data_IF_275352572298
#
_entry.id   IF_275352572298
#
_cell.length_a   1.000
_cell.length_b   1.000
_cell.length_c   1.000
_cell.angle_alpha   90.00
_cell.angle_beta   90.00
_cell.angle_gamma   90.00
#
_symmetry.space_group_name_H-M   'P 1'
#
loop_
_entity.id
_entity.type
_entity.pdbx_description
1 polymer ?
#
# COMPACT_ATOMS: atom_id res chain seq x y z
N UNK A 1 -40.10 -1.43 -18.97
CA UNK A 1 -38.71 -0.97 -18.69
C UNK A 1 -37.96 -0.75 -17.11
N UNK A 2 -37.15 -2.07 -17.02
CA UNK A 2 -37.10 -3.03 -16.22
C UNK A 2 -36.07 -2.36 -14.94
N UNK A 3 -36.89 -1.76 -13.87
CA UNK A 3 -36.33 -1.45 -12.72
C UNK A 3 -35.04 -2.18 -12.39
N UNK A 4 -34.92 -3.23 -12.41
CA UNK A 4 -33.83 -4.24 -11.68
C UNK A 4 -32.21 -4.09 -12.51
N UNK A 5 -32.32 -3.28 -13.93
CA UNK A 5 -30.77 -2.95 -14.14
C UNK A 5 -30.69 -2.11 -13.88
N UNK A 6 -30.94 -0.90 -12.85
CA UNK A 6 -30.69 0.10 -12.50
C UNK A 6 -30.16 -0.36 -11.12
N UNK A 7 -29.73 -0.98 -10.57
CA UNK A 7 -29.18 -1.27 -9.27
C UNK A 7 -27.96 -1.95 -9.36
N UNK A 8 -26.94 -0.93 -9.93
CA UNK A 8 -25.55 -1.00 -10.78
C UNK A 8 -24.89 -2.18 -9.64
N UNK A 9 -24.10 -3.03 -10.46
CA UNK A 9 -22.95 -3.77 -10.49
C UNK A 9 -22.26 -3.61 -8.84
N UNK A 10 -22.17 -3.89 -8.03
CA UNK A 10 -21.81 -3.40 -6.73
C UNK A 10 -20.35 -3.64 -6.59
N UNK A 11 -20.11 -2.51 -7.44
CA UNK A 11 -18.29 -2.25 -7.85
C UNK A 11 -17.59 -1.65 -6.67
N UNK A 12 -18.45 -1.47 -5.74
CA UNK A 12 -17.45 -1.20 -3.99
C UNK A 12 -16.92 -2.27 -3.55
N UNK A 13 -17.34 -3.85 -3.86
CA UNK A 13 -16.94 -5.37 -3.30
C UNK A 13 -16.51 -5.89 -4.34
N UNK A 14 -16.12 -5.48 -5.61
CA UNK A 14 -15.56 -6.34 -6.50
C UNK A 14 -14.04 -6.10 -6.32
N UNK A 15 -13.26 -7.34 -6.05
CA UNK A 15 -11.51 -7.30 -5.32
C UNK A 15 -10.76 -6.51 -6.94
N UNK A 16 -11.21 -6.69 -7.66
CA UNK A 16 -10.54 -6.00 -9.24
C UNK A 16 -10.70 -4.95 -9.13
N UNK A 17 -11.68 -4.06 -9.13
CA UNK A 17 -12.14 -2.84 -9.06
C UNK A 17 -11.52 -1.71 -7.65
N UNK A 18 -11.87 -2.49 -6.63
CA UNK A 18 -10.74 -1.80 -5.88
C UNK A 18 -9.13 -2.32 -5.38
N UNK A 19 -8.58 -3.11 -6.43
CA UNK A 19 -7.19 -3.12 -6.60
C UNK A 19 -6.99 -2.29 -7.83
N UNK A 20 -7.49 -1.99 -8.90
CA UNK A 20 -7.45 -0.60 -9.91
C UNK A 20 -7.59 0.41 -9.12
N UNK A 21 -8.72 0.88 -8.07
CA UNK A 21 -8.49 1.95 -7.57
C UNK A 21 -7.49 2.38 -7.01
N UNK A 22 -7.12 1.25 -5.62
CA UNK A 22 -5.79 1.48 -4.99
C UNK A 22 -4.53 1.38 -5.85
N UNK A 23 -4.90 0.91 -7.27
CA UNK A 23 -3.22 1.30 -8.35
C UNK A 23 -3.69 2.66 -8.84
N UNK A 24 -4.24 3.14 -8.98
CA UNK A 24 -4.42 4.54 -9.43
C UNK A 24 -3.91 5.33 -7.95
N UNK A 25 -4.05 5.27 -7.25
CA UNK A 25 -3.83 6.47 -6.03
C UNK A 25 -2.56 6.12 -5.66
N UNK A 26 -1.71 4.64 -6.05
CA UNK A 26 -0.54 4.42 -5.45
C UNK A 26 0.46 4.81 -6.09
N UNK A 27 0.01 5.01 -7.96
CA UNK A 27 0.63 5.81 -8.82
C UNK A 27 0.60 6.91 -8.95
N UNK A 28 -0.61 7.48 -8.32
CA UNK A 28 -0.48 9.35 -8.22
C UNK A 28 0.30 9.80 -6.85
N UNK A 29 0.30 8.51 -5.76
CA UNK A 29 1.13 8.97 -4.46
C UNK A 29 2.82 8.43 -5.08
N UNK A 30 3.42 7.82 -5.95
CA UNK A 30 4.46 7.70 -6.60
C UNK A 30 4.96 8.81 -7.45
N UNK A 31 3.75 9.12 -8.57
CA UNK A 31 4.38 10.58 -8.98
C UNK A 31 4.87 11.68 -8.26
N UNK A 32 3.47 12.20 -7.42
CA UNK A 32 3.75 12.95 -6.13
C UNK A 32 5.52 12.64 -5.60
N UNK A 33 5.32 11.62 -5.12
CA UNK A 33 7.03 11.41 -4.56
C UNK A 33 8.09 11.65 -5.33
N UNK A 34 7.68 11.37 -6.26
CA UNK A 34 8.92 11.66 -7.61
C UNK A 34 8.94 13.25 -7.92
N UNK A 35 7.82 13.81 -8.04
CA UNK A 35 7.88 15.28 -8.12
C UNK A 35 8.90 15.74 -6.53
N UNK A 36 8.35 14.97 -5.40
CA UNK A 36 9.31 15.60 -4.73
C UNK A 36 10.61 14.93 -4.36
N UNK A 37 11.30 13.92 -5.24
CA UNK A 37 12.14 13.72 -5.33
C UNK A 37 13.32 14.80 -6.00
N UNK A 38 12.71 15.18 -7.42
CA UNK A 38 13.14 15.90 -7.69
C UNK A 38 13.34 17.45 -7.60
N UNK A 39 12.40 17.81 -6.18
CA UNK A 39 12.68 19.00 -5.93
C UNK A 39 13.98 18.76 -4.63
N UNK A 40 14.21 18.11 -4.39
CA UNK A 40 15.34 17.71 -3.30
C UNK A 40 16.37 18.27 -4.33
N UNK A 41 16.61 17.35 -5.34
CA UNK A 41 17.46 17.17 -6.50
C UNK A 41 17.88 18.89 -6.38
N UNK A 42 17.05 19.48 -6.62
CA UNK A 42 17.27 21.11 -6.48
C UNK A 42 18.19 21.45 -5.08
N UNK A 43 17.38 21.35 -4.05
CA UNK A 43 18.31 21.57 -3.31
C UNK A 43 19.35 21.16 -2.25
N UNK A 44 19.69 19.60 -2.75
CA UNK A 44 20.85 18.81 -2.35
C UNK A 44 21.53 18.62 -3.41
N UNK A 45 21.46 19.19 -4.69
CA UNK A 45 22.34 19.06 -5.65
C UNK A 45 22.74 17.95 -6.46
N UNK A 46 21.27 17.30 -6.77
CA UNK A 46 20.83 15.54 -7.39
C UNK A 46 20.33 15.40 -8.31
N UNK A 47 19.85 17.21 -8.92
CA UNK A 47 18.73 17.35 -10.01
C UNK A 47 18.96 16.08 -11.25
N UNK A 48 20.41 16.03 -11.57
CA UNK A 48 20.38 14.54 -12.44
C UNK A 48 19.83 13.23 -12.32
N UNK A 49 20.24 13.22 -10.87
CA UNK A 49 20.14 11.58 -10.81
C UNK A 49 18.28 11.81 -10.40
N UNK A 50 18.05 12.52 -9.79
CA UNK A 50 16.54 13.08 -9.53
C UNK A 50 15.78 12.62 -10.06
N UNK A 51 15.73 13.33 -11.96
CA UNK A 51 15.30 13.23 -13.06
C UNK A 51 15.63 12.39 -13.53
N UNK A 52 16.64 11.42 -13.48
CA UNK A 52 16.64 10.10 -13.92
C UNK A 52 16.08 8.76 -13.27
N UNK A 53 16.24 8.89 -11.99
CA UNK A 53 15.90 7.87 -11.05
C UNK A 53 13.82 8.11 -11.19
N UNK A 54 13.75 9.55 -11.04
CA UNK A 54 11.96 9.54 -10.89
C UNK A 54 11.38 8.95 -12.41
N UNK A 55 12.17 9.31 -13.53
CA UNK A 55 11.72 8.77 -15.09
C UNK A 55 11.57 7.49 -15.08
N UNK A 56 12.48 7.31 -14.55
CA UNK A 56 13.01 5.81 -14.11
C UNK A 56 11.73 4.67 -13.53
N UNK A 57 11.52 4.97 -12.84
CA UNK A 57 10.31 4.74 -11.97
C UNK A 57 8.51 4.64 -12.15
N UNK A 58 8.69 6.30 -12.41
CA UNK A 58 7.33 6.40 -13.09
C UNK A 58 7.07 5.41 -14.65
N UNK A 59 8.56 5.30 -15.46
CA UNK A 59 7.56 4.36 -16.61
C UNK A 59 7.65 2.85 -15.94
N UNK A 60 8.90 2.56 -15.44
CA UNK A 60 8.64 1.30 -14.90
C UNK A 60 6.57 0.43 -14.18
N UNK A 61 6.24 2.10 -13.43
CA UNK A 61 5.22 2.23 -12.40
C UNK A 61 3.99 2.00 -13.06
N UNK A 62 3.79 3.38 -14.16
CA UNK A 62 2.88 3.53 -15.48
C UNK A 62 2.69 2.34 -16.68
N UNK A 63 4.01 1.76 -17.01
CA UNK A 63 3.63 0.17 -17.38
C UNK A 63 3.11 -0.45 -17.04
N UNK A 64 3.67 -1.01 -15.87
CA UNK A 64 3.06 -1.84 -15.49
C UNK A 64 1.28 -1.32 -15.03
N UNK A 65 1.00 -0.72 -15.03
CA UNK A 65 -0.18 -0.28 -14.18
C UNK A 65 -1.21 -0.17 -15.53
N UNK A 66 -0.76 0.12 -16.85
CA UNK A 66 -1.35 -0.24 -18.12
C UNK A 66 -1.52 -1.34 -18.11
N UNK A 67 -0.06 -2.44 -18.37
CA UNK A 67 -0.38 -3.76 -18.75
C UNK A 67 -1.34 -4.16 -17.36
N UNK A 68 -1.14 -4.48 -16.38
CA UNK A 68 -1.90 -4.94 -15.46
C UNK A 68 -2.68 -4.71 -14.37
N UNK A 69 -3.04 -3.70 -13.99
CA UNK A 69 -3.75 -2.95 -13.16
C UNK A 69 -5.28 -4.03 -12.70
N UNK A 70 -5.54 -4.09 -11.64
CA UNK A 70 -6.20 -4.80 -10.72
C UNK A 70 -5.49 -5.89 -10.45
N UNK A 71 -4.48 -6.38 -11.31
CA UNK A 71 -3.72 -7.75 -10.76
C UNK A 71 -3.13 -7.71 -9.21
N UNK A 72 -2.23 -8.93 -9.05
CA UNK A 72 -1.29 -8.68 -7.46
C UNK A 72 0.14 -8.39 -8.31
N UNK A 73 0.09 -8.81 -9.60
CA UNK A 73 1.95 -8.49 -9.54
C UNK A 73 1.82 -6.86 -10.21
N UNK A 74 0.34 -5.73 -10.74
CA UNK A 74 0.21 -4.16 -10.62
C UNK A 74 0.53 -4.08 -8.82
N UNK A 75 0.13 -4.53 -7.98
CA UNK A 75 0.00 -3.85 -6.31
C UNK A 75 1.19 -4.35 -5.82
N UNK A 76 2.34 -5.68 -6.60
CA UNK A 76 3.47 -5.51 -5.73
C UNK A 76 4.30 -4.56 -6.27
N UNK A 77 4.27 -4.53 -7.84
CA UNK A 77 5.11 -3.38 -8.43
C UNK A 77 5.19 -2.08 -7.93
N UNK A 78 3.75 -1.80 -8.14
CA UNK A 78 3.84 -0.37 -7.51
C UNK A 78 4.01 -0.25 -5.63
N UNK A 79 3.97 -1.02 -5.25
CA UNK A 79 4.46 -0.98 -3.48
C UNK A 79 6.19 -1.28 -3.61
N UNK A 80 6.82 -1.87 -4.78
CA UNK A 80 7.88 -1.59 -4.65
C UNK A 80 8.50 -0.40 -5.58
N UNK A 81 8.04 0.30 -6.68
CA UNK A 81 7.77 1.57 -6.69
C UNK A 81 7.92 2.53 -5.93
N UNK A 82 7.11 2.69 -5.02
CA UNK A 82 6.61 3.73 -4.11
C UNK A 82 7.62 3.85 -3.27
N UNK A 83 7.88 2.34 -2.55
CA UNK A 83 9.22 2.42 -1.55
C UNK A 83 10.83 2.70 -2.19
N UNK A 84 11.32 2.39 -4.17
CA UNK A 84 12.11 3.00 -4.38
C UNK A 84 12.46 4.69 -4.73
N UNK A 85 10.53 5.25 -4.51
CA UNK A 85 10.85 6.52 -4.83
C UNK A 85 11.13 7.19 -3.26
N UNK A 86 10.59 6.44 -2.25
CA UNK A 86 11.44 7.12 -0.75
C UNK A 86 13.25 6.70 -0.91
N UNK A 87 13.54 5.01 -1.43
CA UNK A 87 14.85 5.44 -1.44
C UNK A 87 15.84 6.36 -2.25
N UNK A 88 15.05 6.38 -3.06
CA UNK A 88 15.52 7.76 -4.18
C UNK A 88 15.82 9.26 -3.10
N UNK A 89 14.62 9.81 -2.37
CA UNK A 89 15.02 10.65 -1.97
C UNK A 89 15.53 10.59 -0.75
N UNK A 90 15.82 9.41 -0.07
CA UNK A 90 16.81 8.95 1.01
C UNK A 90 18.28 9.24 0.45
N UNK A 91 18.79 8.85 -0.76
CA UNK A 91 19.74 9.19 -1.51
C UNK A 91 19.95 9.99 -2.31
N UNK A 92 19.46 10.92 -2.60
CA UNK A 92 19.12 13.00 -2.56
C UNK A 92 19.68 13.19 -1.47
N UNK A 93 18.88 13.11 -0.53
CA UNK A 93 18.61 14.04 0.84
C UNK A 93 20.34 13.48 1.47
N UNK A 94 21.10 12.70 0.94
CA UNK A 94 22.68 12.13 1.83
C UNK A 94 21.53 11.72 2.76
N UNK A 95 20.51 10.64 3.13
CA UNK A 95 20.49 9.55 4.15
C UNK A 95 19.41 11.18 5.57
N UNK A 96 19.21 12.03 5.05
CA UNK A 96 18.37 12.58 6.06
C UNK A 96 17.55 11.65 6.73
N UNK A 97 17.37 11.95 8.08
CA UNK A 97 16.27 11.37 8.32
C UNK A 97 14.99 11.59 8.66
N UNK A 98 14.80 12.68 8.45
CA UNK A 98 13.04 13.16 8.06
C UNK A 98 13.09 12.94 7.23
N UNK A 99 13.28 12.56 5.89
CA UNK A 99 13.38 11.78 4.67
C UNK A 99 12.67 9.92 4.97
N UNK A 100 13.16 9.26 6.15
CA UNK A 100 12.44 8.33 6.35
C UNK A 100 10.80 8.32 6.89
N UNK A 101 10.53 9.59 7.28
CA UNK A 101 8.91 9.50 7.63
C UNK A 101 8.14 8.77 6.09
N UNK A 102 9.05 9.10 5.06
CA UNK A 102 8.03 8.53 3.82
C UNK A 102 8.00 7.01 3.41
N UNK A 103 8.68 6.40 4.40
CA UNK A 103 8.54 4.81 4.36
C UNK A 103 7.24 4.02 5.18
N UNK A 104 7.04 4.88 6.13
CA UNK A 104 6.00 4.88 7.41
C UNK A 104 4.71 5.23 6.75
N UNK A 105 4.43 6.39 6.06
CA UNK A 105 3.44 6.75 5.02
C UNK A 105 3.32 6.29 3.87
N UNK A 106 4.44 5.65 3.22
CA UNK A 106 3.96 4.65 1.76
C UNK A 106 3.25 3.72 2.43
N UNK A 107 3.93 2.95 3.91
CA UNK A 107 3.33 1.66 4.23
C UNK A 107 1.76 1.60 4.27
N UNK A 108 1.33 2.71 4.73
CA UNK A 108 -0.03 3.17 5.25
C UNK A 108 -0.69 3.09 3.96
N UNK A 109 -0.23 3.70 3.57
CA UNK A 109 -0.51 3.82 1.44
C UNK A 109 -1.32 2.59 1.44
N UNK A 110 -0.10 1.44 1.04
CA UNK A 110 -0.08 -0.09 0.93
C UNK A 110 -1.80 -0.37 1.59
N UNK A 111 -1.76 -0.23 3.01
CA UNK A 111 -3.24 -0.39 3.11
C UNK A 111 -4.78 -0.27 2.36
N UNK A 112 -3.99 0.59 0.92
CA UNK A 112 -5.54 1.01 0.29
C UNK A 112 -5.54 -0.41 -0.56
N UNK A 113 -4.75 -1.35 -0.81
CA UNK A 113 -4.85 -2.41 -1.23
C UNK A 113 -5.70 -3.60 -0.43
N UNK A 114 -5.82 -3.54 0.83
CA UNK A 114 -6.58 -4.67 1.68
C UNK A 114 -5.86 -5.80 1.61
N UNK A 115 -4.85 -5.65 0.99
CA UNK A 115 -3.93 -7.49 0.80
C UNK A 115 -2.72 -7.09 1.75
N UNK A 116 -2.77 -8.30 2.58
CA UNK A 116 -1.29 -8.14 3.10
C UNK A 116 0.26 -8.35 2.28
N UNK A 117 -0.15 -8.75 0.73
CA UNK A 117 1.00 -8.94 -0.38
C UNK A 117 1.76 -8.03 -0.07
N UNK A 118 1.23 -6.84 -0.98
CA UNK A 118 1.64 -5.02 -1.15
C UNK A 118 2.14 -4.86 -0.05
N UNK A 119 1.70 -5.52 1.32
CA UNK A 119 2.47 -4.33 2.66
C UNK A 119 4.02 -5.10 2.84
N UNK A 120 3.38 -6.38 2.69
CA UNK A 120 4.84 -7.15 3.44
C UNK A 120 6.21 -6.95 2.23
N UNK A 121 5.61 -6.77 0.70
CA UNK A 121 6.46 -6.73 -0.61
C UNK A 121 7.18 -5.40 -0.06
N UNK A 122 6.64 -4.27 0.07
CA UNK A 122 7.03 -3.03 0.46
C UNK A 122 7.82 -2.48 1.82
N UNK A 123 7.38 -3.66 2.95
CA UNK A 123 8.07 -3.44 4.11
C UNK A 123 9.84 -4.11 3.93
N UNK A 124 9.62 -5.76 2.30
CA UNK A 124 10.62 -6.17 3.03
C UNK A 124 11.50 -5.44 1.78
N UNK A 125 11.50 -4.66 0.65
CA UNK A 125 11.89 -3.89 -0.12
C UNK A 125 12.77 -3.29 0.31
N UNK A 126 12.16 -2.00 1.67
CA UNK A 126 12.74 -1.24 1.93
C UNK A 126 13.85 -1.37 3.43
N UNK A 127 13.37 -2.84 3.82
CA UNK A 127 14.25 -3.87 4.45
C UNK A 127 15.93 -4.26 4.09
N UNK A 128 15.56 -4.41 3.04
CA UNK A 128 16.69 -5.25 2.37
C UNK A 128 17.50 -3.84 1.32
N UNK A 129 16.78 -2.64 1.44
CA UNK A 129 17.62 -1.53 0.90
C UNK A 129 18.23 -0.80 1.96
N UNK A 130 17.90 -0.54 3.08
CA UNK A 130 18.79 0.12 4.33
C UNK A 130 19.47 -0.96 5.04
N UNK A 131 19.17 -2.09 4.85
CA UNK A 131 20.86 -2.96 5.07
C UNK A 131 21.23 -3.25 4.36
N UNK A 132 21.44 -3.07 2.88
CA UNK A 132 22.34 -3.24 2.16
C UNK A 132 23.09 -1.65 1.61
N UNK A 133 22.48 -0.69 1.45
CA UNK A 133 23.11 0.47 1.48
C UNK A 133 23.65 0.84 2.71
N UNK A 134 23.26 0.69 3.85
CA UNK A 134 23.85 0.66 4.97
C UNK A 134 25.38 -0.21 5.09
N UNK A 135 25.61 -1.00 4.46
CA UNK A 135 26.36 -1.89 4.35
C UNK A 135 27.54 -1.31 3.31
N UNK A 136 27.00 -0.96 2.57
CA UNK A 136 27.36 -0.16 0.79
C UNK A 136 28.32 1.04 1.42
N UNK A 137 27.24 1.86 1.95
CA UNK A 137 27.94 2.95 2.62
C UNK A 137 29.12 2.92 3.97
N UNK A 138 29.16 1.84 4.72
CA UNK A 138 30.41 1.40 5.73
C UNK A 138 31.52 1.61 4.80
N UNK A 139 30.64 0.91 3.28
CA UNK A 139 32.60 0.29 2.31
C UNK A 139 32.98 1.60 1.69
N UNK A 140 32.60 2.75 1.94
CA UNK A 140 32.83 3.46 1.81
C UNK A 140 32.04 3.73 0.26
N UNK A 141 31.25 3.55 -0.41
CA UNK A 141 30.52 3.75 -1.40
C UNK A 141 29.58 5.15 -1.54
N UNK A 142 29.48 5.72 -2.52
CA UNK A 142 28.72 7.17 -2.08
C UNK A 142 27.12 6.68 -2.31
N UNK A 143 26.54 6.05 -2.02
CA UNK A 143 25.46 5.33 -1.12
C UNK A 143 24.82 5.86 0.19
N UNK A 144 23.90 6.81 0.44
CA UNK A 144 23.16 7.14 1.62
C UNK A 144 21.72 6.64 2.08
N UNK A 145 22.09 6.28 3.15
CA UNK A 145 20.28 5.44 3.67
C UNK A 145 20.77 6.36 4.91
N UNK A 146 21.76 6.73 6.02
CA UNK A 146 21.67 7.26 6.79
C UNK A 146 22.68 8.64 6.97
N UNK A 147 22.50 9.67 7.36
CA UNK A 147 23.82 10.52 7.40
C UNK A 147 25.03 10.04 7.48
N UNK A 148 25.36 9.15 8.35
CA UNK A 148 26.22 8.02 8.09
C UNK A 148 26.11 7.07 8.54
N UNK A 149 26.83 5.72 8.13
CA UNK A 149 26.17 4.33 7.99
C UNK A 149 26.55 4.01 9.81
N UNK A 150 25.10 2.99 10.34
CA UNK A 150 25.14 2.90 11.55
C UNK A 150 23.96 2.10 11.43
N UNK A 151 24.53 0.68 12.04
CA UNK A 151 23.73 -0.41 11.78
C UNK A 151 22.75 -0.40 12.73
N UNK A 152 22.73 -0.36 13.92
CA UNK A 152 22.17 0.11 15.42
C UNK A 152 20.95 1.01 14.57
N UNK A 153 21.50 2.22 14.57
CA UNK A 153 20.25 2.83 13.81
C UNK A 153 19.26 2.16 13.29
N UNK A 154 19.83 1.48 11.72
CA UNK A 154 19.43 0.96 11.01
C UNK A 154 18.37 -0.42 11.92
N UNK A 155 19.15 -1.28 12.81
CA UNK A 155 18.41 -2.16 13.53
C UNK A 155 17.14 -1.58 14.40
N UNK A 156 17.31 -0.75 14.74
CA UNK A 156 16.15 0.31 16.02
C UNK A 156 14.81 0.27 14.75
N UNK A 157 15.42 1.26 13.54
CA UNK A 157 14.66 1.99 12.43
C UNK A 157 13.71 0.74 12.34
N UNK A 158 14.03 -0.11 12.24
CA UNK A 158 13.92 -1.95 11.32
C UNK A 158 12.51 -2.45 12.14
N UNK A 159 12.84 -2.04 13.90
CA UNK A 159 11.94 -2.54 14.77
C UNK A 159 10.55 -2.08 14.51
N UNK A 160 10.42 -0.47 14.57
CA UNK A 160 9.54 0.39 14.42
C UNK A 160 8.50 -0.03 13.00
N UNK A 161 9.46 -0.09 12.26
CA UNK A 161 8.74 -1.15 11.12
C UNK A 161 7.84 -2.18 10.97
N UNK A 162 8.78 -3.03 11.83
CA UNK A 162 8.48 -4.57 11.90
C UNK A 162 6.99 -4.57 12.90
N UNK A 163 6.76 -3.28 14.08
CA UNK A 163 5.90 -3.30 14.42
C UNK A 163 4.62 -2.63 14.31
N UNK A 164 5.09 -1.34 12.88
CA UNK A 164 3.92 -0.90 12.39
C UNK A 164 3.47 -1.96 11.04
N UNK A 165 4.17 -2.66 10.85
CA UNK A 165 4.20 -3.73 9.32
C UNK A 165 2.81 -5.01 10.16
N UNK A 166 3.44 -5.52 11.32
CA UNK A 166 2.69 -6.37 12.60
C UNK A 166 1.01 -5.86 12.15
N UNK A 167 0.93 -4.30 12.81
CA UNK A 167 -0.91 -4.25 12.49
C UNK A 167 -1.32 -4.16 11.24
N UNK A 168 -0.69 -3.29 10.45
CA UNK A 168 -1.52 -3.51 8.93
C UNK A 168 -1.58 -4.77 9.05
N UNK A 169 -0.68 -5.52 8.58
CA UNK A 169 -1.00 -6.39 7.96
C UNK A 169 -2.12 -7.15 8.95
N UNK A 170 -2.43 -7.40 10.24
CA UNK A 170 -3.34 -7.93 11.13
C UNK A 170 -4.75 -6.79 10.46
N UNK A 171 -4.51 -5.57 10.27
CA UNK A 171 -5.69 -4.52 9.33
C UNK A 171 -6.00 -4.91 8.60
N UNK A 172 -5.20 -5.29 7.73
CA UNK A 172 -5.69 -5.90 6.26
C UNK A 172 -6.22 -7.45 6.19
N UNK A 173 -5.58 -7.93 7.37
CA UNK A 173 -6.24 -9.34 7.38
C UNK A 173 -7.85 -9.20 7.54
N UNK A 174 -8.34 -8.11 8.41
CA UNK A 174 -9.46 -7.75 9.62
C UNK A 174 -10.00 -7.62 8.56
N UNK A 175 -9.85 -6.26 7.27
CA UNK A 175 -10.73 -5.72 6.50
C UNK A 175 -11.29 -7.00 5.36
N UNK A 176 -10.33 -8.09 5.24
CA UNK A 176 -10.54 -8.50 4.03
C UNK A 176 -11.52 -10.05 4.18
N UNK A 177 -11.47 -10.32 5.54
CA UNK A 177 -12.41 -10.73 5.88
C UNK A 177 -14.19 -10.38 6.38
N UNK A 178 -14.03 -9.32 6.85
CA UNK A 178 -15.05 -8.04 7.04
C UNK A 178 -16.10 -8.10 5.52
N UNK A 179 -15.30 -7.91 5.02
CA UNK A 179 -15.27 -7.67 3.08
C UNK A 179 -16.18 -8.92 2.85
N UNK A 180 -15.72 -10.04 2.72
CA UNK A 180 -16.32 -11.28 2.35
C UNK A 180 -17.17 -11.38 3.07
N UNK A 181 -17.50 -11.25 4.72
CA UNK A 181 -18.73 -11.17 5.45
C UNK A 181 -20.14 -10.81 4.81
N UNK A 182 -19.54 -9.46 4.45
CA UNK A 182 -20.75 -8.93 4.07
C UNK A 182 -21.05 -8.81 2.84
N UNK A 183 -20.51 -9.35 1.45
CA UNK A 183 -20.46 -9.75 0.38
C UNK A 183 -21.48 -11.14 0.86
N UNK A 184 -21.66 -12.47 1.41
CA UNK A 184 -21.82 -13.67 1.90
C UNK A 184 -23.48 -13.01 2.26
N UNK A 185 -23.53 -11.82 3.42
CA UNK A 185 -24.61 -11.37 3.85
C UNK A 185 -25.70 -10.79 2.98
N UNK A 186 -24.98 -10.06 1.91
CA UNK A 186 -25.93 -9.29 1.22
C UNK A 186 -26.48 -10.26 0.41
N UNK A 187 -25.81 -11.30 -0.21
CA UNK A 187 -25.95 -12.32 -1.34
C UNK A 187 -27.59 -12.97 -0.64
N UNK A 188 -27.50 -13.60 0.76
CA UNK A 188 -28.13 -14.02 1.34
C UNK A 188 -29.36 -13.10 1.73
N UNK A 189 -29.58 -11.82 2.11
CA UNK A 189 -30.72 -10.81 2.14
C UNK A 189 -31.36 -10.93 0.85
N UNK A 190 -30.81 -10.72 -0.44
CA UNK A 190 -31.05 -10.57 -1.55
C UNK A 190 -32.03 -11.98 -2.07
N UNK A 191 -31.59 -13.52 -1.62
CA UNK A 191 -32.11 -14.64 -2.05
C UNK A 191 -33.41 -14.41 -1.06
N UNK A 192 -33.39 -14.00 -0.09
CA UNK A 192 -34.36 -13.65 1.08
C UNK A 192 -35.41 -12.67 0.41
N UNK A 193 -35.18 -11.77 -0.35
CA UNK A 193 -35.91 -11.17 -0.43
C UNK A 193 -36.90 -10.89 -2.32
N UNK A 194 -35.91 -11.86 -3.01
CA UNK A 194 -35.96 -12.78 -4.18
C UNK A 194 -37.54 -13.59 -4.45
N UNK A 195 -37.90 -14.51 -3.21
CA UNK A 195 -38.78 -15.06 -2.79
C UNK A 195 -40.18 -13.96 -2.39
N UNK A 196 -39.88 -13.05 -2.54
CA UNK A 196 -41.30 -12.11 -1.43
C UNK A 196 -41.79 -12.30 -0.37
N UNK A 197 -40.63 -12.97 0.54
CA UNK A 197 -40.73 -13.69 1.70
C UNK A 197 -39.75 -13.18 2.86
N UNK A 198 -39.54 -12.40 3.20
CA UNK A 198 -38.58 -11.68 4.71
C UNK A 198 -38.91 -13.41 5.87
N UNK A 199 -38.63 -14.34 6.00
CA UNK A 199 -38.77 -15.20 7.18
C UNK A 199 -37.86 -14.65 8.44
N UNK A 200 -38.48 -14.32 8.97
CA UNK A 200 -37.56 -13.90 10.50
C UNK A 200 -38.52 -15.31 11.65
N UNK A 201 -37.96 -16.39 11.43
CA UNK A 201 -38.10 -17.19 11.95
C UNK A 201 -37.19 -16.81 13.52
N UNK A 202 -37.48 -16.41 14.35
CA UNK A 202 -36.51 -16.69 15.44
C UNK A 202 -36.44 -17.33 16.42
N UNK A 203 -37.82 -18.69 16.79
CA UNK A 203 -37.94 -19.60 17.38
C UNK A 203 -36.71 -20.30 17.72
N UNK A 204 -35.33 -20.40 17.32
CA UNK A 204 -34.52 -21.04 17.36
C UNK A 204 -33.34 -20.14 18.06
N UNK A 205 -33.33 -18.54 18.08
CA UNK A 205 -32.28 -17.96 18.54
C UNK A 205 -32.72 -17.30 19.71
N UNK A 206 -31.79 -17.67 20.96
CA UNK A 206 -32.08 -17.06 21.95
C UNK A 206 -31.44 -15.03 22.19
N UNK A 207 -32.52 -14.49 21.73
CA UNK A 207 -32.49 -12.63 21.50
C UNK A 207 -32.37 -12.15 23.28
N UNK A 208 -31.51 -12.29 23.37
CA UNK A 208 -31.03 -11.32 25.12
C UNK A 208 -30.97 -9.97 24.74
N UNK A 209 -31.77 -9.37 24.84
CA UNK A 209 -31.77 -7.74 24.94
C UNK A 209 -31.48 -6.97 26.68
N UNK A 210 -30.45 -6.59 27.02
CA UNK A 210 -30.37 -6.13 28.01
C UNK A 210 -31.05 -5.00 27.84
N UNK A 211 -32.17 -4.56 27.83
CA UNK A 211 -32.57 -3.35 28.41
C UNK A 211 -31.91 -2.94 29.96
N UNK A 212 -30.93 -2.09 29.67
CA UNK A 212 -30.72 -1.56 30.90
C UNK A 212 -30.66 0.03 30.72
#
# INVERSE_FOLDING_TARGET
MNITALMGSNSSSDPVAIGRTADRLILAATALGCAVAVYLGTLYGGLSLAMGGAAAILLIAGGIYMAASGSLLSSLALSTSLMLTVALQLQIGRGTLELHFGVFVSLALLLLYRDWRPILCGALVIAVHHVLVDRLQAAGFPVFCTPEADFLKVALHAGYVVVQTGFELWIALTMRSGARQGIELSAMVERMDADGRISLDMSGIEVSSQAG
#
